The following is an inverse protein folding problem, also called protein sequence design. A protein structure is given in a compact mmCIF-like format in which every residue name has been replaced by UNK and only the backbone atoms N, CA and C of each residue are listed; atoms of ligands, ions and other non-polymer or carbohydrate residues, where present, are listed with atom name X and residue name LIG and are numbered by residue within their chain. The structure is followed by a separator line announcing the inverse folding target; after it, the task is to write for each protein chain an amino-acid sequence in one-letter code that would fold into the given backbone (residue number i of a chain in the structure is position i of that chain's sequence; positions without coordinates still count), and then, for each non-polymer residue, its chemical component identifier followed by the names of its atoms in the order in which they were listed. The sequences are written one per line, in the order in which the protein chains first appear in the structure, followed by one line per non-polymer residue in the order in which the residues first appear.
data_IF_447891099451
#
_entry.id   IF_447891099451
#
_cell.length_a   1.000
_cell.length_b   1.000
_cell.length_c   1.000
_cell.angle_alpha   90.00
_cell.angle_beta   90.00
_cell.angle_gamma   90.00
#
_symmetry.space_group_name_H-M   'P 1'
#
loop_
_entity.id
_entity.type
_entity.pdbx_description
1 polymer ?
#
# COMPACT_ATOMS: atom_id res chain seq x y z
N UNK A 1 20.90 -5.44 5.70
CA UNK A 1 19.81 -4.22 5.68
C UNK A 1 18.67 -5.14 6.48
N UNK A 2 18.22 -4.27 7.17
CA UNK A 2 17.24 -4.84 8.20
C UNK A 2 16.06 -4.04 8.80
N UNK A 3 14.71 -4.36 8.19
CA UNK A 3 13.79 -3.53 9.40
C UNK A 3 13.22 -3.72 10.64
N UNK A 4 13.58 -3.44 11.68
CA UNK A 4 13.13 -3.57 13.42
C UNK A 4 11.48 -2.90 13.85
N UNK A 5 10.97 -3.47 13.79
CA UNK A 5 9.64 -2.79 14.87
C UNK A 5 9.82 -3.23 16.68
N UNK A 6 10.11 -1.98 17.08
CA UNK A 6 10.16 -2.25 18.26
C UNK A 6 8.65 -1.90 19.15
N UNK A 7 7.98 -3.11 19.10
CA UNK A 7 6.72 -3.04 19.43
C UNK A 7 5.86 -2.27 20.85
N UNK A 8 4.35 -1.88 20.05
CA UNK A 8 3.11 -1.83 20.05
C UNK A 8 2.14 -2.52 19.06
N UNK A 9 2.01 -3.93 18.84
CA UNK A 9 1.39 -4.11 17.77
C UNK A 9 2.07 -4.04 16.37
N UNK A 10 2.73 -5.52 15.89
CA UNK A 10 2.47 -6.04 14.68
C UNK A 10 0.94 -5.64 13.96
N UNK A 11 0.22 -4.42 13.28
CA UNK A 11 -0.30 -4.17 12.70
C UNK A 11 -1.10 -5.90 12.33
N UNK A 12 -2.34 -5.96 13.22
CA UNK A 12 -3.18 -6.86 12.64
C UNK A 12 -3.37 -6.54 11.26
N UNK A 13 -2.80 -7.57 10.60
CA UNK A 13 -3.35 -7.73 9.09
C UNK A 13 -5.12 -7.54 8.73
N UNK A 14 -5.22 -6.76 8.31
CA UNK A 14 -6.97 -6.22 8.17
C UNK A 14 -7.35 -7.60 7.63
N UNK A 15 -8.17 -8.21 8.14
CA UNK A 15 -8.73 -9.51 7.83
C UNK A 15 -9.90 -9.55 6.36
N UNK A 16 -10.08 -7.93 6.36
CA UNK A 16 -10.86 -7.42 5.21
C UNK A 16 -9.78 -6.94 3.89
N UNK A 17 -10.68 -7.22 2.87
CA UNK A 17 -9.56 -6.65 1.05
C UNK A 17 -9.41 -4.70 1.92
N UNK A 18 -8.18 -4.70 1.38
CA UNK A 18 -8.01 -2.67 1.61
C UNK A 18 -6.21 -3.06 0.12
N UNK A 19 -6.04 -1.65 0.71
CA UNK A 19 -4.96 -1.14 0.49
C UNK A 19 -3.73 -0.53 1.73
N UNK A 20 -2.92 -1.05 2.14
CA UNK A 20 -1.64 -0.84 3.07
C UNK A 20 -0.46 -0.11 2.47
N UNK A 21 -0.20 0.50 2.99
CA UNK A 21 1.18 1.38 3.08
C UNK A 21 2.43 0.86 3.59
N UNK A 22 3.41 0.10 2.80
CA UNK A 22 4.48 -0.69 3.13
C UNK A 22 5.97 0.72 3.09
N UNK A 23 6.61 0.23 3.89
CA UNK A 23 7.89 0.85 3.64
C UNK A 23 9.03 -0.53 3.27
N UNK A 24 9.73 -0.63 1.85
CA UNK A 24 10.35 -1.59 1.30
C UNK A 24 11.55 -1.08 1.42
N UNK A 25 12.89 -2.03 2.14
CA UNK A 25 14.26 -1.64 1.84
C UNK A 25 14.75 -1.45 0.40
N UNK A 26 15.54 -0.97 0.05
CA UNK A 26 15.67 -0.95 -1.42
C UNK A 26 17.41 -1.24 -1.39
N UNK A 27 17.91 -2.73 -2.27
CA UNK A 27 18.88 -2.55 -2.20
C UNK A 27 19.79 -1.69 -2.69
N UNK A 28 21.30 -1.37 -2.43
CA UNK A 28 21.99 -0.21 -2.17
C UNK A 28 22.80 -0.24 -3.68
N UNK A 29 22.87 -1.76 -4.44
CA UNK A 29 23.16 -2.13 -5.70
C UNK A 29 22.62 -2.18 -6.97
N UNK A 30 21.18 -1.83 -6.85
CA UNK A 30 20.09 -1.92 -7.86
C UNK A 30 19.46 -1.15 -7.90
N UNK A 31 19.19 -0.12 -7.01
CA UNK A 31 17.72 0.32 -6.98
C UNK A 31 16.51 -0.31 -7.42
N UNK A 32 16.07 -0.94 -7.21
CA UNK A 32 15.30 -2.36 -7.20
C UNK A 32 14.95 -2.52 -5.87
N UNK A 33 13.73 -2.49 -5.12
CA UNK A 33 13.21 -2.93 -4.17
C UNK A 33 12.79 -4.26 -3.69
N UNK A 34 14.19 -4.85 -2.84
CA UNK A 34 13.66 -6.28 -2.81
C UNK A 34 14.41 -6.54 -0.98
N UNK A 35 14.34 -5.99 -0.47
CA UNK A 35 14.64 -5.77 0.70
C UNK A 35 13.26 -5.58 1.41
N UNK A 36 13.71 -6.18 3.30
CA UNK A 36 12.80 -6.56 4.22
C UNK A 36 11.69 -5.02 3.98
N UNK A 37 10.44 -5.67 4.39
CA UNK A 37 8.82 -4.62 4.21
C UNK A 37 8.82 -4.84 5.42
N UNK A 38 7.81 -3.19 5.89
CA UNK A 38 7.05 -2.76 7.48
C UNK A 38 6.34 -2.18 7.18
N UNK A 39 5.17 -2.87 7.55
CA UNK A 39 3.99 -2.07 7.13
C UNK A 39 3.84 -0.74 7.67
N UNK A 40 3.23 0.16 7.25
CA UNK A 40 2.68 1.42 8.25
C UNK A 40 1.82 1.30 9.05
N UNK A 41 1.69 1.71 10.22
CA UNK A 41 0.09 1.32 10.49
C UNK A 41 -0.91 2.84 10.02
N UNK A 42 -1.67 3.21 10.72
CA UNK A 42 -3.17 4.11 10.31
C UNK A 42 -2.31 5.17 11.77
N UNK A 43 -1.11 4.83 12.60
CA UNK A 43 -1.11 5.96 13.56
C UNK A 43 0.24 6.73 13.24
N UNK A 44 0.60 7.49 13.52
CA UNK A 44 1.81 8.02 13.47
C UNK A 44 3.23 7.18 14.02
N UNK A 45 4.55 7.05 13.38
CA UNK A 45 5.46 6.22 13.87
C UNK A 45 6.60 7.08 13.61
N UNK A 46 7.19 6.92 14.45
CA UNK A 46 8.64 7.72 14.42
C UNK A 46 9.56 6.76 13.62
N UNK A 47 10.49 6.88 12.46
CA UNK A 47 11.04 6.55 12.01
C UNK A 47 12.70 6.97 11.97
N UNK A 48 14.02 5.81 12.34
CA UNK A 48 15.21 6.12 12.35
C UNK A 48 16.04 5.02 11.87
N UNK A 49 17.05 5.61 11.19
CA UNK A 49 18.41 4.87 10.84
C UNK A 49 18.86 4.44 11.91
N UNK A 50 19.40 3.39 12.51
CA UNK A 50 20.21 3.02 13.68
C UNK A 50 21.76 2.14 12.74
N UNK A 51 22.75 2.22 13.39
CA UNK A 51 23.59 1.63 12.78
C UNK A 51 24.62 1.54 11.35
N UNK A 52 23.74 2.51 10.37
CA UNK A 52 23.35 2.43 9.30
C UNK A 52 22.95 1.46 8.10
N UNK A 53 22.42 0.17 9.35
CA UNK A 53 21.66 -0.75 8.07
C UNK A 53 20.72 -1.18 8.67
N UNK A 54 20.17 -0.90 9.89
CA UNK A 54 19.06 -1.08 10.54
C UNK A 54 17.84 0.18 10.37
N UNK A 55 16.71 -0.16 9.75
CA UNK A 55 15.58 0.67 9.92
C UNK A 55 14.71 0.63 11.46
N UNK A 56 14.74 1.24 12.18
CA UNK A 56 14.00 1.17 13.28
C UNK A 56 12.44 1.87 13.03
N UNK A 57 11.31 1.45 13.50
CA UNK A 57 10.36 2.35 13.40
C UNK A 57 9.38 1.96 15.19
N UNK A 58 9.19 3.15 15.81
CA UNK A 58 9.08 3.64 17.51
C UNK A 58 7.43 4.00 17.60
N UNK A 59 6.83 4.33 18.01
CA UNK A 59 5.73 5.45 18.86
C UNK A 59 6.68 6.62 18.58
N UNK A 60 5.74 7.75 18.06
CA UNK A 60 6.56 8.72 17.72
C UNK A 60 6.98 9.35 19.53
N UNK A 61 8.72 9.50 19.94
CA UNK A 61 8.76 9.51 20.82
C UNK A 61 8.86 10.81 21.79
N UNK A 62 8.70 11.24 22.53
CA UNK A 62 8.68 12.93 23.15
C UNK A 62 9.92 13.18 23.80
N UNK A 63 11.05 12.63 23.48
CA UNK A 63 12.26 12.57 23.85
C UNK A 63 13.43 13.14 22.75
N UNK A 64 14.20 13.55 23.27
CA UNK A 64 15.64 13.81 22.35
C UNK A 64 16.63 12.68 22.44
N UNK A 65 17.51 12.56 21.10
CA UNK A 65 17.11 13.56 20.18
C UNK A 65 16.37 13.21 18.56
N UNK A 66 15.59 13.83 18.09
CA UNK A 66 14.33 13.70 17.46
C UNK A 66 14.57 12.70 16.65
N UNK A 67 13.40 11.90 16.02
CA UNK A 67 13.72 11.15 14.93
C UNK A 67 14.03 11.40 13.57
N UNK A 68 14.36 11.12 12.76
CA UNK A 68 14.65 11.19 11.22
C UNK A 68 13.66 11.90 10.33
N UNK A 69 12.21 10.72 10.86
CA UNK A 69 11.05 11.57 10.33
C UNK A 69 9.89 10.52 11.20
N UNK A 70 8.77 11.29 10.87
CA UNK A 70 7.44 10.51 11.69
C UNK A 70 6.71 10.66 10.31
N UNK A 71 5.93 9.56 10.33
CA UNK A 71 5.16 8.93 9.28
C UNK A 71 3.89 8.80 9.55
N UNK A 72 2.93 9.44 9.13
CA UNK A 72 1.79 8.59 9.27
C UNK A 72 0.96 8.36 8.02
N UNK A 73 0.47 7.12 8.19
CA UNK A 73 -0.37 6.29 6.88
C UNK A 73 -1.82 7.13 6.50
N UNK A 74 -2.58 7.05 5.84
CA UNK A 74 -3.66 7.53 5.83
C UNK A 74 -4.25 6.93 4.53
N UNK A 75 -5.97 7.42 4.29
CA UNK A 75 -5.88 7.10 2.88
C UNK A 75 -6.99 8.11 2.61
N UNK A 76 -6.98 8.92 1.47
CA UNK A 76 -7.71 9.63 0.58
C UNK A 76 -9.22 9.35 0.65
N UNK A 77 -10.32 10.35 0.28
CA UNK A 77 -11.40 9.90 -0.47
C UNK A 77 -11.11 9.05 -1.94
N UNK A 78 -11.97 7.96 -2.17
CA UNK A 78 -11.81 6.69 -3.03
C UNK A 78 -10.67 5.77 -2.84
N UNK A 79 -9.87 5.78 -1.92
CA UNK A 79 -9.38 4.83 -1.20
C UNK A 79 -7.76 5.00 -1.28
N UNK A 80 -7.17 6.25 -1.86
CA UNK A 80 -6.04 5.98 -2.21
C UNK A 80 -4.48 6.54 -0.73
N UNK A 81 -4.04 5.09 -0.85
CA UNK A 81 -3.13 5.43 0.15
C UNK A 81 -2.11 6.78 0.24
N UNK A 82 -1.90 7.30 1.20
CA UNK A 82 -0.74 8.26 1.64
C UNK A 82 0.00 8.58 2.30
N UNK A 83 1.17 8.92 2.64
CA UNK A 83 1.91 8.96 4.08
C UNK A 83 2.29 10.43 4.11
N UNK A 84 1.80 10.90 5.54
CA UNK A 84 2.23 12.33 5.72
C UNK A 84 3.71 11.92 6.79
N UNK A 85 4.48 13.07 6.02
CA UNK A 85 5.79 12.52 6.20
C UNK A 85 6.50 14.52 7.13
N UNK A 86 6.89 14.07 8.54
CA UNK A 86 7.18 15.23 9.43
C UNK A 86 8.96 14.92 9.15
N UNK A 87 9.71 16.08 8.65
CA UNK A 87 10.81 15.90 8.86
C UNK A 87 11.71 16.65 9.81
N UNK A 88 12.70 16.47 10.16
CA UNK A 88 13.47 17.28 11.49
C UNK A 88 14.08 18.15 10.84
N UNK A 89 13.92 19.77 11.36
CA UNK A 89 14.37 20.53 10.75
C UNK A 89 15.76 20.37 10.37
N UNK A 90 16.56 19.74 11.02
CA UNK A 90 18.16 19.27 10.09
C UNK A 90 18.31 18.17 9.64
N UNK A 91 17.12 17.72 9.11
CA UNK A 91 17.20 15.96 8.99
C UNK A 91 18.38 16.36 7.50
N UNK A 92 19.43 15.74 7.44
CA UNK A 92 19.81 15.19 5.79
C UNK A 92 19.10 14.25 5.02
N UNK A 93 18.15 13.51 5.34
CA UNK A 93 17.38 12.85 4.65
C UNK A 93 16.85 13.36 3.44
N UNK A 94 17.06 12.06 2.15
CA UNK A 94 16.63 12.67 0.95
C UNK A 94 15.11 12.34 0.36
N UNK A 95 14.02 13.07 0.06
CA UNK A 95 13.16 12.16 -0.89
C UNK A 95 13.38 12.85 -2.09
N UNK A 96 13.15 11.20 -3.30
CA UNK A 96 13.74 11.43 -4.65
C UNK A 96 15.02 12.22 -5.19
N UNK A 97 15.81 11.88 -4.06
CA UNK A 97 16.90 12.59 -4.37
C UNK A 97 16.96 14.35 -4.15
N UNK A 98 16.07 14.90 -3.28
CA UNK A 98 15.92 16.38 -2.90
C UNK A 98 16.02 16.03 -1.70
N UNK A 99 16.44 17.71 -1.00
CA UNK A 99 15.92 17.96 0.49
C UNK A 99 14.23 18.17 0.44
N UNK A 100 13.52 17.35 1.43
CA UNK A 100 12.23 17.48 1.87
C UNK A 100 11.68 18.91 2.21
N UNK A 101 10.53 19.60 2.15
CA UNK A 101 10.67 20.32 3.44
C UNK A 101 10.11 19.77 4.28
N UNK A 102 9.67 20.89 5.67
CA UNK A 102 8.79 20.27 7.29
C UNK A 102 8.52 19.36 7.03
N UNK A 103 7.10 19.11 5.91
CA UNK A 103 5.96 17.98 5.72
C UNK A 103 5.64 18.11 4.49
N UNK A 104 5.25 16.65 3.61
CA UNK A 104 5.75 16.29 2.53
C UNK A 104 4.62 15.47 2.87
N UNK A 105 3.46 15.18 2.24
CA UNK A 105 2.72 14.02 1.80
C UNK A 105 3.56 13.33 0.48
N UNK A 106 4.01 12.47 0.83
CA UNK A 106 4.03 11.40 0.54
C UNK A 106 3.40 10.15 -0.21
N UNK A 107 3.53 9.57 -1.64
CA UNK A 107 2.89 8.77 -2.22
C UNK A 107 3.81 7.20 -2.31
N UNK A 108 3.07 6.57 -2.81
CA UNK A 108 3.44 5.08 -3.38
C UNK A 108 4.58 5.74 -5.01
N UNK A 109 5.64 4.58 -4.52
CA UNK A 109 6.85 4.53 -5.56
C UNK A 109 8.02 6.10 -4.95
N UNK A 110 7.62 6.86 -3.91
CA UNK A 110 8.67 7.94 -3.46
C UNK A 110 9.23 7.09 -2.95
N UNK A 111 10.89 7.18 -3.03
CA UNK A 111 12.04 6.77 -2.20
C UNK A 111 12.34 8.08 -1.62
N UNK A 112 12.75 7.41 0.12
CA UNK A 112 13.49 7.78 0.78
C UNK A 112 14.93 7.84 1.24
N UNK A 113 16.13 8.50 1.30
CA UNK A 113 17.22 7.94 1.79
C UNK A 113 17.36 8.70 2.98
N UNK A 114 18.04 7.68 3.86
CA UNK A 114 18.66 8.33 5.33
C UNK A 114 19.99 9.00 5.17
N UNK A 115 20.12 9.35 6.33
CA UNK A 115 21.02 10.64 6.40
C UNK A 115 22.37 9.36 6.79
N UNK A 116 22.05 7.86 6.95
CA UNK A 116 23.23 7.00 7.34
C UNK A 116 23.74 6.04 5.54
N UNK A 117 22.81 6.40 4.68
CA UNK A 117 23.01 6.35 3.40
C UNK A 117 21.61 4.91 2.90
N UNK A 118 21.21 4.83 3.69
CA UNK A 118 20.05 3.32 3.98
C UNK A 118 18.63 4.23 3.08
N UNK A 119 18.39 3.04 2.29
CA UNK A 119 17.16 3.85 1.12
C UNK A 119 15.88 3.02 1.32
N UNK A 120 14.56 3.29 1.32
CA UNK A 120 13.46 2.73 1.29
C UNK A 120 12.64 3.42 0.17
N UNK A 121 11.61 2.55 -0.60
CA UNK A 121 10.56 3.49 -1.10
C UNK A 121 9.04 2.54 -0.67
N UNK A 122 8.57 3.56 -0.88
CA UNK A 122 7.06 3.30 -0.11
C UNK A 122 6.41 2.50 -0.99
N UNK A 123 5.60 1.34 -1.08
CA UNK A 123 5.19 0.57 -1.47
C UNK A 123 3.46 0.49 -1.07
N UNK A 124 2.55 0.53 -1.59
CA UNK A 124 1.32 0.15 -1.61
C UNK A 124 0.99 -1.60 -1.49
N UNK A 125 0.14 -2.40 -0.57
CA UNK A 125 0.45 -3.88 -0.62
C UNK A 125 -1.22 -3.68 -1.01
N UNK A 126 -1.79 -4.59 -2.05
CA UNK A 126 -2.92 -4.67 -2.37
C UNK A 126 -3.70 -5.91 -1.79
N UNK A 127 -4.53 -5.81 -0.88
CA UNK A 127 -5.26 -6.51 -1.02
C UNK A 127 -6.59 -7.11 -1.32
N UNK A 128 -6.68 -8.02 -2.54
CA UNK A 128 -8.42 -7.75 -3.29
C UNK A 128 -9.69 -8.58 -2.16
N UNK A 129 -10.74 -7.86 -2.00
CA UNK A 129 -11.65 -8.67 -1.59
C UNK A 129 -12.27 -9.28 -2.26
N UNK A 130 -12.83 -10.70 -2.25
CA UNK A 130 -13.55 -11.76 -3.71
C UNK A 130 -14.36 -12.32 -2.79
N UNK A 131 -15.90 -12.48 -2.53
CA UNK A 131 -16.53 -13.06 -2.52
C UNK A 131 -18.08 -13.11 -2.70
N UNK A 132 -18.94 -13.78 -1.74
CA UNK A 132 -20.19 -13.55 -2.33
C UNK A 132 -20.73 -11.99 -1.49
N UNK A 133 -21.57 -12.03 -3.08
CA UNK A 133 -22.43 -10.57 -2.68
C UNK A 133 -22.56 -9.86 -1.21
N UNK A 134 -22.26 -9.40 -0.29
CA UNK A 134 -22.89 -8.84 1.33
C UNK A 134 -24.05 -7.56 0.91
N UNK A 135 -24.83 -7.65 2.05
CA UNK A 135 -25.85 -6.33 1.72
C UNK A 135 -24.88 -4.94 1.33
N UNK A 136 -23.81 -4.90 1.12
CA UNK A 136 -23.25 -3.76 1.20
C UNK A 136 -22.94 -3.47 -0.71
N UNK A 137 -23.00 -4.37 -1.40
CA UNK A 137 -22.63 -4.63 -2.65
C UNK A 137 -23.78 -5.19 -2.99
N UNK A 138 -24.27 -5.75 -2.90
CA UNK A 138 -25.55 -6.58 -3.65
C UNK A 138 -26.27 -6.11 -4.18
N UNK A 139 -26.89 -5.99 -5.34
CA UNK A 139 -27.95 -5.17 -6.20
C UNK A 139 -27.42 -3.77 -6.61
N UNK A 140 -25.88 -3.31 -6.28
CA UNK A 140 -24.97 -2.20 -6.63
C UNK A 140 -24.60 -2.97 -8.02
N UNK A 141 -24.37 -1.36 -9.18
CA UNK A 141 -24.32 -1.57 -10.39
C UNK A 141 -22.67 -2.19 -10.45
N UNK A 142 -22.48 -3.01 -11.33
CA UNK A 142 -21.40 -3.76 -11.95
C UNK A 142 -20.65 -2.48 -12.49
N UNK A 143 -19.12 -1.87 -12.16
CA UNK A 143 -18.64 -0.62 -12.76
C UNK A 143 -18.05 -1.31 -14.20
N UNK A 144 -18.42 -2.46 -14.59
CA UNK A 144 -18.15 -2.77 -16.34
C UNK A 144 -19.46 -2.73 -17.05
N UNK A 145 -20.35 -3.54 -16.20
CA UNK A 145 -21.36 -3.97 -17.67
C UNK A 145 -22.85 -3.15 -16.89
N UNK A 146 -22.58 -2.74 -16.06
CA UNK A 146 -23.78 -1.76 -15.18
C UNK A 146 -25.25 -2.77 -14.65
N UNK A 147 -24.80 -4.55 -14.42
CA UNK A 147 -25.66 -4.68 -14.29
C UNK A 147 -25.61 -5.60 -12.92
N UNK A 148 -26.60 -5.35 -12.19
CA UNK A 148 -26.65 -5.89 -10.53
C UNK A 148 -25.84 -6.63 -10.52
N UNK A 149 -25.09 -6.63 -9.02
CA UNK A 149 -24.06 -7.61 -8.87
C UNK A 149 -24.75 -8.50 -7.91
N UNK A 150 -24.30 -9.94 -8.59
CA UNK A 150 -25.02 -10.74 -7.03
C UNK A 150 -23.77 -12.13 -7.36
N UNK A 151 -24.07 -13.09 -6.29
CA UNK A 151 -23.44 -14.11 -6.27
C UNK A 151 -22.06 -13.69 -5.79
N UNK A 152 -20.62 -14.30 -6.11
CA UNK A 152 -19.41 -14.60 -6.24
C UNK A 152 -18.90 -12.85 -7.07
N UNK A 153 -17.87 -11.79 -6.18
CA UNK A 153 -17.91 -10.66 -6.52
C UNK A 153 -16.47 -10.03 -6.35
N UNK A 154 -15.68 -9.57 -7.04
CA UNK A 154 -14.52 -8.89 -7.13
C UNK A 154 -15.22 -7.20 -6.39
N UNK A 155 -14.38 -7.01 -5.14
CA UNK A 155 -14.49 -5.26 -4.70
C UNK A 155 -12.90 -5.04 -5.07
N UNK A 156 -13.17 -3.74 -5.41
CA UNK A 156 -11.94 -2.68 -5.69
C UNK A 156 -11.79 -2.67 -3.96
N UNK A 157 -10.43 -2.74 -3.73
CA UNK A 157 -9.60 -2.62 -2.38
C UNK A 157 -9.65 -0.73 -2.36
N UNK A 158 -9.84 -0.38 -3.27
CA UNK A 158 -9.77 1.15 -3.08
C UNK A 158 -11.00 1.88 -3.02
N UNK A 159 -11.81 1.73 -4.00
CA UNK A 159 -12.77 2.63 -3.85
C UNK A 159 -14.15 1.98 -3.66
N UNK A 160 -14.46 0.32 -3.42
CA UNK A 160 -15.34 -0.56 -2.34
C UNK A 160 -16.11 -1.22 -4.03
N UNK A 161 -15.66 -0.44 -5.04
CA UNK A 161 -16.88 -0.64 -6.08
C UNK A 161 -16.66 -2.43 -6.74
N UNK A 162 -17.77 -2.61 -7.46
CA UNK A 162 -17.53 -4.57 -7.21
C UNK A 162 -17.55 -4.44 -9.19
N UNK A 163 -17.26 -5.49 -9.22
CA UNK A 163 -17.40 -6.30 -10.65
C UNK A 163 -17.78 -8.04 -10.20
N UNK A 164 -18.36 -8.12 -11.18
CA UNK A 164 -18.45 -9.78 -11.40
C UNK A 164 -17.53 -10.80 -11.62
N UNK A 165 -17.43 -11.49 -10.53
CA UNK A 165 -16.56 -12.83 -10.95
C UNK A 165 -17.35 -14.07 -10.32
N UNK A 166 -18.14 -14.58 -10.87
CA UNK A 166 -18.78 -15.97 -10.92
C UNK A 166 -17.72 -16.86 -10.56
N UNK A 167 -16.80 -16.91 -11.15
CA UNK A 167 -15.93 -18.56 -11.31
C UNK A 167 -16.70 -19.44 -11.05
N UNK A 168 -17.21 -19.87 -11.78
CA UNK A 168 -17.82 -20.81 -12.91
C UNK A 168 -17.14 -21.93 -13.25
N UNK A 169 -16.76 -21.41 -14.49
CA UNK A 169 -15.49 -22.19 -15.01
C UNK A 169 -15.15 -20.58 -16.52
N UNK A 170 -14.01 -20.63 -16.64
CA UNK A 170 -13.87 -19.31 -17.79
C UNK A 170 -14.60 -19.92 -18.99
N UNK A 171 -14.87 -20.99 -19.27
CA UNK A 171 -15.23 -21.57 -20.59
C UNK A 171 -17.41 -21.58 -20.43
N UNK A 172 -17.66 -21.24 -19.38
CA UNK A 172 -19.10 -20.90 -19.58
C UNK A 172 -19.18 -19.35 -19.95
N UNK A 173 -19.38 -19.17 -20.71
CA UNK A 173 -19.98 -18.04 -21.62
C UNK A 173 -21.23 -16.88 -20.92
N UNK A 174 -21.75 -17.87 -20.41
CA UNK A 174 -22.96 -16.88 -19.35
C UNK A 174 -22.37 -16.79 -17.92
N UNK A 175 -21.01 -17.52 -17.43
CA UNK A 175 -20.68 -16.97 -16.50
C UNK A 175 -20.36 -15.42 -16.01
N UNK A 176 -20.76 -14.25 -15.63
CA UNK A 176 -20.44 -12.90 -15.92
C UNK A 176 -18.61 -12.96 -14.76
N UNK A 177 -17.97 -12.53 -16.01
CA UNK A 177 -16.36 -12.69 -15.40
C UNK A 177 -15.56 -10.88 -15.40
N UNK A 178 -16.87 -9.83 -15.59
CA UNK A 178 -16.09 -8.30 -15.64
C UNK A 178 -14.69 -8.60 -15.01
N UNK A 179 -14.41 -8.73 -13.99
CA UNK A 179 -12.94 -8.23 -12.99
C UNK A 179 -11.81 -9.15 -14.07
N UNK A 180 -11.88 -10.35 -14.85
CA UNK A 180 -10.96 -10.58 -15.67
C UNK A 180 -11.03 -10.16 -16.80
N UNK A 181 -12.05 -9.09 -16.97
CA UNK A 181 -11.84 -8.28 -18.50
C UNK A 181 -11.38 -7.04 -18.79
N UNK A 182 -11.14 -6.20 -17.32
CA UNK A 182 -10.73 -5.02 -17.25
C UNK A 182 -9.53 -4.98 -16.46
N UNK A 183 -8.13 -4.22 -17.16
CA UNK A 183 -6.90 -4.42 -16.01
C UNK A 183 -7.21 -3.03 -14.98
N UNK A 184 -8.13 -1.82 -15.27
CA UNK A 184 -8.41 -0.78 -14.15
C UNK A 184 -9.60 -0.74 -13.92
N UNK A 185 -9.70 -0.27 -12.63
CA UNK A 185 -11.51 -0.06 -11.74
C UNK A 185 -11.46 1.29 -12.34
N UNK A 186 -12.70 1.10 -13.11
CA UNK A 186 -13.38 2.77 -13.64
C UNK A 186 -13.52 4.03 -12.98
N UNK A 187 -13.68 3.17 -11.78
CA UNK A 187 -14.53 4.46 -10.46
C UNK A 187 -12.95 5.28 -10.16
N UNK A 188 -11.96 4.23 -9.79
CA UNK A 188 -10.69 4.79 -9.06
C UNK A 188 -9.25 5.12 -10.40
N UNK A 189 -9.27 4.18 -11.17
CA UNK A 189 -8.14 3.74 -12.10
C UNK A 189 -7.24 3.30 -11.30
N UNK A 190 -7.13 2.49 -10.36
CA UNK A 190 -6.75 1.46 -9.78
C UNK A 190 -6.51 0.46 -10.33
N UNK A 191 -5.24 -0.22 -10.27
CA UNK A 191 -5.33 -2.19 -11.43
C UNK A 191 -6.10 -2.77 -10.78
N UNK A 192 -7.10 -3.60 -11.15
CA UNK A 192 -7.48 -4.67 -10.93
C UNK A 192 -6.81 -6.21 -10.47
N UNK A 193 -6.96 -6.21 -9.27
CA UNK A 193 -6.17 -7.14 -8.80
C UNK A 193 -6.77 -8.76 -8.28
N UNK A 194 -6.69 -9.76 -8.48
CA UNK A 194 -7.11 -11.03 -7.91
C UNK A 194 -6.40 -11.70 -7.25
N UNK A 195 -5.18 -11.38 -7.19
CA UNK A 195 -4.37 -11.91 -5.73
C UNK A 195 -3.67 -10.81 -5.29
N UNK A 196 -3.25 -10.89 -4.34
CA UNK A 196 -2.58 -10.21 -3.18
C UNK A 196 -1.13 -9.93 -3.95
N UNK A 197 -0.58 -8.62 -3.56
CA UNK A 197 0.86 -8.57 -4.05
C UNK A 197 1.16 -6.90 -4.07
N UNK A 198 2.09 -6.76 -4.31
CA UNK A 198 2.92 -5.15 -4.63
C UNK A 198 2.39 -5.06 -6.02
N UNK A 199 2.12 -3.61 -6.66
CA UNK A 199 2.21 -3.29 -7.87
C UNK A 199 3.26 -3.45 -8.32
N UNK A 200 4.47 -3.73 -8.43
CA UNK A 200 6.28 -3.76 -8.73
C UNK A 200 6.06 -5.49 -8.96
N UNK A 201 5.25 -6.30 -8.21
CA UNK A 201 5.85 -7.70 -8.13
C UNK A 201 5.20 -8.21 -9.70
N UNK A 202 4.60 -7.50 -10.51
CA UNK A 202 4.08 -7.74 -11.74
C UNK A 202 5.01 -7.75 -12.66
N UNK A 203 6.54 -6.69 -12.80
CA UNK A 203 7.36 -6.71 -13.94
C UNK A 203 8.31 -8.38 -13.47
N UNK A 204 8.57 -8.75 -12.80
CA UNK A 204 9.35 -9.44 -12.44
C UNK A 204 8.29 -11.21 -13.15
N UNK A 205 7.13 -11.17 -13.58
CA UNK A 205 6.66 -12.35 -14.02
C UNK A 205 6.16 -12.37 -15.38
N UNK A 206 6.54 -11.69 -16.23
CA UNK A 206 6.09 -11.62 -17.74
C UNK A 206 7.17 -11.86 -18.37
#
# INVERSE_FOLDING_TARGET
MKIELTSAERPAAARQGGVEMHLRLVAPEAGVPSGPVAVLPATAVAVRSVGGQTLRLEPVPTSEPPPDAILAAYTLARGVPRVLAFFAPHSAMLVNGRQPPRALVLQEGDHLVFPSGLACSLAAYYRPWIGEADQAIAGQPCLFCGLPLSGRVYRCACCGGGLHLANANPKDEQALNCALAVATCRACQRTVRLTEGYDTDLEAGL
#
